data_IF_799606231551
#
_entry.id   IF_799606231551
#
_cell.length_a   1.000
_cell.length_b   1.000
_cell.length_c   1.000
_cell.angle_alpha   90.00
_cell.angle_beta   90.00
_cell.angle_gamma   90.00
#
_symmetry.space_group_name_H-M   'P 1'
#
loop_
_entity.id
_entity.type
_entity.pdbx_description
1 polymer ?
#
# COMPACT_ATOMS: atom_id res chain seq x y z
N UNK A 1 -23.44 40.93 26.54
CA UNK A 1 -22.85 40.78 25.41
C UNK A 1 -23.24 41.51 23.96
N UNK A 2 -22.73 41.77 23.55
CA UNK A 2 -23.25 42.63 22.37
C UNK A 2 -23.14 41.76 21.02
N UNK A 3 -23.71 41.53 20.35
CA UNK A 3 -24.30 41.02 19.01
C UNK A 3 -22.85 41.10 18.30
N UNK A 4 -22.46 42.15 18.18
CA UNK A 4 -20.50 42.75 17.31
C UNK A 4 -20.02 41.42 17.87
N UNK A 5 -20.15 41.19 19.41
CA UNK A 5 -18.59 40.49 20.01
C UNK A 5 -19.14 38.88 19.39
N UNK A 6 -20.27 38.50 19.05
CA UNK A 6 -20.38 37.38 18.89
C UNK A 6 -19.99 36.38 17.95
N UNK A 7 -20.26 37.97 16.50
CA UNK A 7 -20.22 37.42 15.35
C UNK A 7 -18.40 37.77 15.12
N UNK A 8 -17.74 38.40 16.10
CA UNK A 8 -15.96 38.69 16.15
C UNK A 8 -15.75 37.22 16.58
N UNK A 9 -16.34 36.75 17.45
CA UNK A 9 -16.12 35.59 17.68
C UNK A 9 -15.78 34.20 16.93
N UNK A 10 -17.31 34.29 16.22
CA UNK A 10 -17.82 33.47 15.27
C UNK A 10 -16.62 33.36 14.29
N UNK A 11 -16.26 34.56 13.39
CA UNK A 11 -15.34 35.04 12.66
C UNK A 11 -13.83 34.66 13.10
N UNK A 12 -13.42 35.20 13.85
CA UNK A 12 -12.02 34.45 15.05
C UNK A 12 -12.18 32.76 14.39
N UNK A 13 -13.54 31.87 15.09
CA UNK A 13 -13.32 30.74 14.66
C UNK A 13 -13.56 30.31 14.11
N UNK A 14 -14.02 30.23 12.80
CA UNK A 14 -13.78 30.00 11.38
C UNK A 14 -12.54 30.13 10.64
N UNK A 15 -12.01 31.24 11.08
CA UNK A 15 -10.62 31.84 10.73
C UNK A 15 -9.92 30.46 11.24
N UNK A 16 -9.67 30.35 12.85
CA UNK A 16 -9.26 29.59 13.05
C UNK A 16 -9.17 28.23 12.63
N UNK A 17 -10.16 27.59 12.08
CA UNK A 17 -10.85 26.35 11.25
C UNK A 17 -9.96 26.52 10.33
N UNK A 18 -9.93 27.30 9.34
CA UNK A 18 -9.37 27.83 7.92
C UNK A 18 -7.44 27.35 8.41
N UNK A 19 -7.75 27.69 9.79
CA UNK A 19 -5.69 27.71 9.71
C UNK A 19 -5.52 26.33 10.49
N UNK A 20 -6.38 25.81 10.49
CA UNK A 20 -5.80 24.41 11.27
C UNK A 20 -4.77 23.95 9.64
N UNK A 21 -3.85 24.10 10.01
CA UNK A 21 -2.77 23.24 8.82
C UNK A 21 -3.61 22.11 8.33
N UNK A 22 -3.58 21.69 7.23
CA UNK A 22 -3.47 20.80 6.88
C UNK A 22 -2.24 20.14 7.18
N UNK A 23 -2.43 18.68 7.40
CA UNK A 23 -1.18 18.24 7.84
C UNK A 23 -0.81 18.22 6.69
N UNK A 24 1.28 19.13 7.05
CA UNK A 24 2.23 18.75 5.60
C UNK A 24 2.00 16.94 5.70
N UNK A 25 1.01 16.45 4.63
CA UNK A 25 2.12 14.97 4.12
C UNK A 25 3.33 14.59 4.25
N UNK A 26 3.30 15.12 5.65
CA UNK A 26 4.93 14.75 5.97
C UNK A 26 5.19 12.90 5.74
N UNK A 27 5.33 12.26 4.34
CA UNK A 27 6.15 11.59 4.34
C UNK A 27 6.94 10.81 5.35
N UNK A 28 6.79 10.39 6.22
CA UNK A 28 7.54 10.30 7.39
C UNK A 28 9.05 9.51 6.71
N UNK A 29 8.72 8.23 6.31
CA UNK A 29 9.81 7.46 5.54
C UNK A 29 8.40 7.16 4.03
N UNK A 30 9.37 6.65 3.38
CA UNK A 30 9.12 6.60 1.65
C UNK A 30 7.95 5.43 2.10
N UNK A 31 6.70 5.81 1.57
CA UNK A 31 5.49 5.17 1.98
C UNK A 31 4.77 4.76 3.13
N UNK A 32 5.45 5.49 4.47
CA UNK A 32 4.71 5.70 5.83
C UNK A 32 4.19 6.99 6.38
N UNK A 33 2.92 6.95 6.53
CA UNK A 33 1.93 7.94 6.82
C UNK A 33 1.54 8.41 7.84
N UNK A 34 1.04 9.60 7.94
CA UNK A 34 0.87 10.10 9.50
C UNK A 34 -0.67 9.42 9.98
N UNK A 35 -1.51 9.42 8.52
CA UNK A 35 -3.15 8.97 8.95
C UNK A 35 -3.27 7.87 7.91
N UNK A 36 -4.05 7.18 8.53
CA UNK A 36 -4.99 5.77 7.41
C UNK A 36 -5.28 6.54 6.33
N UNK A 37 -6.20 7.88 5.86
CA UNK A 37 -6.84 8.28 4.85
C UNK A 37 -5.39 8.56 4.22
N UNK A 38 -4.52 9.53 4.59
CA UNK A 38 -3.49 10.14 3.49
C UNK A 38 -2.83 8.97 3.17
N UNK A 39 -2.33 7.26 3.61
CA UNK A 39 -2.28 6.67 2.70
C UNK A 39 -2.86 5.59 2.37
N UNK A 40 -4.17 5.82 2.14
CA UNK A 40 -5.39 5.36 1.17
C UNK A 40 -5.35 6.21 0.13
N UNK A 41 -5.17 7.35 -0.02
CA UNK A 41 -5.64 8.64 -0.44
C UNK A 41 -4.10 8.77 -1.83
N UNK A 42 -2.72 8.34 -1.06
CA UNK A 42 -1.69 8.26 -1.63
C UNK A 42 -1.64 6.24 -2.33
N UNK A 43 -2.12 5.64 -2.38
CA UNK A 43 -2.27 4.43 -2.50
C UNK A 43 -3.13 4.30 -3.62
N UNK A 44 -4.11 5.03 -3.37
CA UNK A 44 -4.85 5.27 -5.09
C UNK A 44 -4.66 5.50 -6.34
N UNK A 45 -3.94 6.62 -6.09
CA UNK A 45 -2.69 7.48 -6.80
C UNK A 45 -1.84 6.81 -7.46
N UNK A 46 -1.32 6.09 -6.59
CA UNK A 46 -0.32 5.10 -7.07
C UNK A 46 -0.48 3.41 -8.11
N UNK A 47 -1.61 3.10 -7.44
CA UNK A 47 -2.46 1.87 -8.34
C UNK A 47 -2.48 2.29 -9.05
N UNK A 48 -3.08 3.41 -9.43
CA UNK A 48 -2.86 3.99 -11.54
C UNK A 48 -1.90 4.31 -12.36
N UNK A 49 -0.49 4.00 -11.53
CA UNK A 49 0.29 3.40 -12.04
C UNK A 49 0.87 2.15 -12.42
N UNK A 50 0.23 1.35 -12.16
CA UNK A 50 0.50 -0.73 -12.14
C UNK A 50 -0.39 -0.86 -13.15
N UNK A 51 -0.68 0.14 -14.55
CA UNK A 51 -1.30 -0.44 -15.80
C UNK A 51 -0.96 -1.94 -16.35
N UNK A 52 0.47 -1.84 -16.16
CA UNK A 52 0.79 -3.37 -17.25
C UNK A 52 1.20 -4.58 -16.33
N UNK A 53 0.93 -5.98 -16.94
CA UNK A 53 1.18 -7.11 -16.84
C UNK A 53 2.85 -6.90 -16.12
N UNK A 54 3.45 -6.38 -17.13
CA UNK A 54 5.07 -5.86 -17.14
C UNK A 54 5.48 -5.31 -16.17
N UNK A 55 4.90 -3.48 -15.97
CA UNK A 55 5.05 -3.25 -14.77
C UNK A 55 4.92 -3.55 -13.34
N UNK A 56 3.87 -4.74 -13.39
CA UNK A 56 3.99 -5.42 -12.30
C UNK A 56 4.65 -6.49 -12.10
N UNK A 57 4.99 -7.06 -13.32
CA UNK A 57 6.22 -7.90 -12.90
C UNK A 57 7.75 -7.40 -12.73
N UNK A 58 7.57 -6.37 -12.75
CA UNK A 58 9.32 -5.55 -12.35
C UNK A 58 8.92 -4.70 -10.67
N UNK A 59 8.23 -4.68 -10.36
CA UNK A 59 7.28 -3.84 -8.79
C UNK A 59 7.23 -5.74 -8.18
N UNK A 60 6.72 -6.80 -8.87
CA UNK A 60 7.25 -7.84 -8.17
C UNK A 60 8.44 -8.58 -7.63
N UNK A 61 9.26 -8.14 -8.72
CA UNK A 61 10.96 -8.48 -8.60
C UNK A 61 11.35 -7.51 -7.38
N UNK A 62 11.06 -6.57 -8.22
CA UNK A 62 11.81 -5.52 -6.70
C UNK A 62 11.42 -5.85 -5.57
N UNK A 63 10.46 -6.10 -5.28
CA UNK A 63 9.97 -6.74 -3.69
C UNK A 63 10.70 -7.78 -3.45
N UNK A 64 10.63 -8.97 -4.28
CA UNK A 64 11.47 -10.18 -4.03
C UNK A 64 12.96 -10.18 -3.74
N UNK A 65 13.69 -9.04 -4.50
CA UNK A 65 14.63 -8.71 -4.29
C UNK A 65 14.76 -8.30 -2.79
N UNK A 66 14.58 -7.12 -2.46
CA UNK A 66 14.10 -6.65 -1.16
C UNK A 66 14.18 -7.09 0.27
N UNK A 67 13.37 -8.09 -0.56
CA UNK A 67 12.92 -9.21 0.67
C UNK A 67 13.76 -10.10 1.27
N UNK A 68 14.05 -11.04 0.15
CA UNK A 68 15.70 -11.91 -0.04
C UNK A 68 16.99 -10.92 1.09
N UNK A 69 17.05 -9.73 0.21
CA UNK A 69 18.27 -9.03 0.97
C UNK A 69 17.80 -8.38 2.30
N UNK A 70 16.75 -8.20 2.74
CA UNK A 70 16.38 -8.07 4.16
C UNK A 70 15.94 -8.90 4.88
N UNK A 71 16.37 -10.75 4.57
CA UNK A 71 15.17 -11.54 5.08
C UNK A 71 15.66 -11.70 6.50
N UNK A 72 16.61 -11.80 6.89
CA UNK A 72 17.80 -11.59 7.90
C UNK A 72 16.70 -10.72 9.66
N UNK A 73 17.71 -9.69 8.76
CA UNK A 73 17.00 -8.28 9.20
C UNK A 73 15.52 -8.07 10.09
N UNK A 74 14.70 -8.52 8.82
CA UNK A 74 13.38 -8.53 9.31
C UNK A 74 12.77 -9.67 10.00
N UNK A 75 13.47 -10.82 10.24
CA UNK A 75 13.53 -12.01 10.92
C UNK A 75 13.84 -11.49 12.51
N UNK A 76 14.96 -10.86 12.82
CA UNK A 76 15.51 -10.56 13.89
C UNK A 76 14.64 -9.40 14.33
N UNK A 77 14.37 -8.39 13.51
CA UNK A 77 13.33 -7.59 14.36
C UNK A 77 11.88 -7.66 15.01
N UNK A 78 11.20 -8.73 13.94
CA UNK A 78 9.88 -9.65 14.46
C UNK A 78 10.49 -10.56 15.41
N UNK A 79 11.49 -11.15 15.57
CA UNK A 79 11.77 -11.84 16.85
C UNK A 79 11.43 -11.15 18.50
N UNK A 80 12.63 -9.89 18.30
CA UNK A 80 13.13 -8.74 19.01
C UNK A 80 11.92 -8.14 19.23
N UNK A 81 10.51 -7.60 18.65
CA UNK A 81 9.46 -7.01 18.90
C UNK A 81 8.53 -7.71 19.08
N UNK A 82 8.36 -9.03 18.91
CA UNK A 82 7.35 -9.71 19.48
C UNK A 82 7.04 -10.76 20.37
N UNK A 83 8.80 -11.29 21.04
CA UNK A 83 9.13 -12.49 21.59
C UNK A 83 8.67 -13.71 21.12
N UNK A 84 8.02 -13.48 19.67
CA UNK A 84 7.65 -14.65 19.27
C UNK A 84 8.43 -15.79 17.87
N UNK A 85 8.83 -16.79 18.03
CA UNK A 85 9.29 -17.88 17.34
C UNK A 85 10.72 -18.03 17.15
N UNK A 86 11.57 -18.27 16.42
CA UNK A 86 12.87 -18.38 16.10
C UNK A 86 12.77 -17.62 14.84
N UNK A 87 14.23 -16.98 14.99
CA UNK A 87 15.19 -15.95 14.00
C UNK A 87 15.76 -16.78 12.68
N UNK A 88 15.99 -17.94 12.80
CA UNK A 88 16.03 -19.00 11.70
C UNK A 88 14.64 -19.63 11.10
N UNK A 89 13.89 -19.41 11.56
CA UNK A 89 12.28 -19.82 11.07
C UNK A 89 11.87 -18.92 10.53
N UNK A 90 11.97 -17.94 10.73
CA UNK A 90 11.55 -16.72 10.34
C UNK A 90 12.33 -16.11 9.13
N UNK A 91 13.50 -16.34 9.10
CA UNK A 91 14.34 -15.79 8.12
C UNK A 91 14.13 -16.97 6.80
N UNK A 92 13.91 -18.07 6.61
CA UNK A 92 13.45 -19.64 5.80
C UNK A 92 12.21 -19.03 5.34
N UNK A 93 11.16 -18.60 6.43
CA UNK A 93 9.95 -18.31 5.85
C UNK A 93 9.77 -16.94 4.88
N UNK A 94 10.68 -15.94 5.35
CA UNK A 94 11.24 -14.80 4.62
C UNK A 94 11.15 -14.70 3.48
N UNK A 95 12.49 -15.64 3.20
CA UNK A 95 13.32 -16.18 1.80
C UNK A 95 12.13 -17.24 1.22
N UNK A 96 11.35 -18.06 1.69
CA UNK A 96 10.17 -18.83 0.86
C UNK A 96 9.31 -17.95 0.55
N UNK A 97 8.93 -16.69 1.24
CA UNK A 97 7.81 -16.31 0.56
C UNK A 97 8.67 -15.02 -0.76
N UNK A 98 9.55 -14.73 -0.79
CA UNK A 98 10.11 -13.98 -1.84
C UNK A 98 10.32 -14.78 -2.35
N UNK A 99 10.87 -16.21 -2.90
CA UNK A 99 10.91 -17.14 -3.81
C UNK A 99 9.82 -17.73 -4.69
N UNK A 100 8.73 -18.23 -3.63
CA UNK A 100 7.60 -19.39 -3.51
C UNK A 100 6.13 -18.66 -3.62
N UNK A 101 6.17 -17.40 -3.50
CA UNK A 101 4.64 -16.56 -3.69
C UNK A 101 4.17 -16.63 -5.07
N UNK A 102 3.69 -17.16 -5.67
CA UNK A 102 2.85 -16.50 -7.18
C UNK A 102 3.16 -14.98 -7.62
N UNK A 103 3.67 -14.71 -8.77
CA UNK A 103 3.29 -13.57 -9.36
C UNK A 103 2.71 -13.41 -10.45
N UNK A 104 2.79 -12.44 -11.54
CA UNK A 104 2.15 -12.37 -12.74
C UNK A 104 1.40 -13.76 -13.20
N UNK A 105 2.27 -14.51 -13.55
CA UNK A 105 1.83 -16.22 -14.20
C UNK A 105 0.57 -16.47 -13.79
N UNK A 106 0.13 -16.06 -12.40
CA UNK A 106 -1.26 -16.46 -11.86
C UNK A 106 -2.52 -15.41 -12.89
N UNK A 107 -2.25 -14.47 -13.45
CA UNK A 107 -3.31 -13.78 -14.10
C UNK A 107 -3.10 -14.57 -15.81
N UNK A 108 -3.83 -15.86 -15.65
CA UNK A 108 -3.86 -16.51 -16.79
C UNK A 108 -5.33 -16.54 -17.41
N UNK A 109 -5.69 -15.91 -18.68
CA UNK A 109 -6.94 -15.59 -18.97
C UNK A 109 -7.63 -17.00 -20.16
N UNK A 110 -8.41 -17.47 -20.18
CA UNK A 110 -9.36 -18.31 -20.54
C UNK A 110 -10.56 -18.02 -21.47
N UNK A 111 -10.21 -18.65 -22.54
CA UNK A 111 -10.87 -18.67 -23.54
C UNK A 111 -11.63 -19.83 -23.95
N UNK A 112 -12.97 -19.60 -24.31
CA UNK A 112 -13.96 -20.27 -24.65
C UNK A 112 -14.88 -20.49 -25.98
N UNK A 113 -14.64 -21.37 -26.55
CA UNK A 113 -15.03 -20.73 -28.00
C UNK A 113 -15.79 -22.16 -28.59
N UNK A 114 -17.30 -21.73 -29.56
CA UNK A 114 -18.22 -22.99 -30.34
C UNK A 114 -18.66 -21.95 -31.02
N UNK A 115 -20.52 -22.39 -31.34
CA UNK A 115 -20.98 -22.23 -32.00
C UNK A 115 -21.70 -20.87 -31.99
N UNK A 116 -21.65 -20.41 -30.64
CA UNK A 116 -22.35 -18.98 -30.38
C UNK A 116 -21.15 -18.31 -30.14
N UNK A 117 -20.02 -18.29 -30.58
CA UNK A 117 -18.50 -17.52 -30.88
C UNK A 117 -17.61 -17.49 -30.07
N UNK A 118 -17.35 -16.63 -28.63
CA UNK A 118 -16.16 -16.51 -28.01
C UNK A 118 -16.45 -15.99 -27.04
N UNK A 119 -15.91 -16.32 -25.74
CA UNK A 119 -15.60 -15.78 -24.05
C UNK A 119 -14.09 -15.89 -23.75
N UNK A 120 -13.95 -14.60 -23.50
CA UNK A 120 -13.07 -14.19 -22.91
C UNK A 120 -12.97 -14.16 -21.62
N UNK A 121 -12.44 -14.51 -20.73
CA UNK A 121 -12.16 -14.30 -18.90
C UNK A 121 -11.25 -13.99 -18.66
N UNK A 122 -11.19 -12.89 -18.15
CA UNK A 122 -9.81 -12.15 -17.28
C UNK A 122 -10.01 -11.76 -15.99
N UNK A 123 -8.22 -11.66 -15.22
CA UNK A 123 -8.33 -10.81 -13.75
C UNK A 123 -7.77 -9.68 -13.99
N UNK A 124 -9.08 -9.40 -13.71
CA UNK A 124 -8.92 -7.61 -13.29
C UNK A 124 -8.72 -7.14 -12.07
N UNK A 125 -8.00 -5.75 -12.34
CA UNK A 125 -7.37 -5.57 -10.44
C UNK A 125 -8.36 -3.84 -10.49
N UNK A 126 -10.08 -4.01 -10.90
CA UNK A 126 -10.66 -2.76 -10.94
C UNK A 126 -10.44 -2.43 -9.83
#
# INVERSE_FOLDING_TARGET
MNQQDIEQVVKAVLLKMQSSDTPSAAVHEMGVFASLDDAVAAAKVAQQGLKSVAMRQLAIAAIREAGEKHARDLAELAVSETGMGRVEDKFAKNVAQARGTPGVECLSPQVLTGDNGLTLIENAPW
#
